data_IF_585793876926
#
_entry.id   IF_585793876926
#
_cell.length_a   1.000
_cell.length_b   1.000
_cell.length_c   1.000
_cell.angle_alpha   90.00
_cell.angle_beta   90.00
_cell.angle_gamma   90.00
#
_symmetry.space_group_name_H-M   'P 1'
#
loop_
_entity.id
_entity.type
_entity.pdbx_description
1 polymer ?
#
# COMPACT_ATOMS: atom_id res chain seq x y z
N UNK A 1 -16.31 -21.54 22.47
CA UNK A 1 -15.40 -21.93 21.44
C UNK A 1 -14.75 -21.21 20.42
N UNK A 2 -15.77 -19.61 20.11
CA UNK A 2 -15.32 -19.28 19.26
C UNK A 2 -14.74 -17.43 19.28
N UNK A 3 -14.16 -17.51 20.69
CA UNK A 3 -13.22 -17.12 21.33
C UNK A 3 -11.60 -16.73 20.87
N UNK A 4 -11.13 -18.26 21.00
CA UNK A 4 -9.81 -18.37 20.00
C UNK A 4 -9.84 -18.36 19.26
N UNK A 5 -10.22 -18.37 18.02
CA UNK A 5 -10.05 -18.27 16.58
C UNK A 5 -10.10 -16.62 16.15
N UNK A 6 -10.88 -15.59 16.94
CA UNK A 6 -11.23 -14.60 16.76
C UNK A 6 -9.66 -13.75 17.30
N UNK A 7 -9.31 -14.68 18.18
CA UNK A 7 -8.25 -13.68 18.92
C UNK A 7 -6.93 -14.13 18.11
N UNK A 8 -6.87 -15.41 17.72
CA UNK A 8 -6.03 -16.39 16.99
C UNK A 8 -5.60 -15.21 15.63
N UNK A 9 -6.85 -14.75 14.77
CA UNK A 9 -6.89 -14.07 13.72
C UNK A 9 -6.11 -12.77 14.35
N UNK A 10 -6.88 -12.40 15.01
CA UNK A 10 -6.22 -11.00 15.13
C UNK A 10 -4.57 -10.58 15.55
N UNK A 11 -4.11 -11.69 16.15
CA UNK A 11 -2.62 -11.98 16.59
C UNK A 11 -1.89 -11.86 15.42
N UNK A 12 -2.58 -12.62 14.67
CA UNK A 12 -2.22 -13.44 13.23
C UNK A 12 -1.60 -11.82 12.01
N UNK A 13 -2.59 -11.03 11.82
CA UNK A 13 -3.45 -9.95 11.44
C UNK A 13 -2.19 -8.85 12.23
N UNK A 14 -2.19 -8.95 12.96
CA UNK A 14 -1.03 -7.66 14.52
C UNK A 14 0.48 -8.04 13.67
N UNK A 15 1.13 -9.52 13.71
CA UNK A 15 2.07 -10.40 13.72
C UNK A 15 2.71 -9.73 12.22
N UNK A 16 1.43 -9.33 11.35
CA UNK A 16 1.64 -8.71 9.80
C UNK A 16 1.75 -7.46 9.67
N UNK A 17 1.24 -6.97 10.59
CA UNK A 17 1.14 -5.42 10.66
C UNK A 17 2.25 -4.79 10.75
N UNK A 18 2.96 -5.75 12.38
CA UNK A 18 4.33 -5.38 12.72
C UNK A 18 5.70 -5.94 11.65
N UNK A 19 5.49 -7.05 10.93
CA UNK A 19 6.77 -6.94 10.05
C UNK A 19 6.65 -5.81 8.93
N UNK A 20 5.56 -5.26 8.71
CA UNK A 20 5.25 -4.39 7.81
C UNK A 20 6.12 -2.77 8.80
N UNK A 21 5.87 -2.63 10.20
CA UNK A 21 6.22 -1.61 10.47
C UNK A 21 7.45 -1.39 10.78
N UNK A 22 8.29 -2.80 10.72
CA UNK A 22 9.57 -3.40 11.12
C UNK A 22 10.71 -2.95 9.22
N UNK A 23 9.72 -3.28 8.77
CA UNK A 23 10.18 -2.60 6.73
C UNK A 23 10.57 -1.04 6.98
N UNK A 24 9.10 -0.98 7.28
CA UNK A 24 9.18 1.03 7.07
C UNK A 24 10.16 1.43 8.15
N UNK A 25 10.35 1.22 9.58
CA UNK A 25 11.54 1.88 9.94
C UNK A 25 12.77 1.51 9.95
N UNK A 26 13.19 0.21 9.12
CA UNK A 26 14.36 -0.17 7.96
C UNK A 26 14.95 0.92 7.48
N UNK A 27 13.32 1.02 6.18
CA UNK A 27 13.68 2.34 5.52
C UNK A 27 14.14 4.02 6.00
N UNK A 28 13.28 4.18 6.91
CA UNK A 28 13.63 5.27 7.71
C UNK A 28 15.01 5.35 8.69
N UNK A 29 15.22 4.24 8.78
CA UNK A 29 17.19 3.83 9.50
C UNK A 29 17.81 4.61 8.17
N UNK A 30 17.65 3.51 7.04
CA UNK A 30 18.50 3.51 5.71
C UNK A 30 18.95 5.09 5.31
N UNK A 31 17.68 5.83 5.27
CA UNK A 31 17.40 7.24 4.43
C UNK A 31 18.16 8.10 5.19
N UNK A 32 17.94 8.09 7.12
CA UNK A 32 18.81 8.66 7.81
C UNK A 32 20.56 8.56 8.00
N UNK A 33 21.23 7.26 8.19
CA UNK A 33 22.17 7.08 7.74
C UNK A 33 22.82 7.18 6.69
N UNK A 34 22.25 7.02 5.65
CA UNK A 34 22.74 7.37 3.72
C UNK A 34 21.98 9.04 3.29
N UNK A 35 22.00 9.78 3.70
CA UNK A 35 21.17 10.75 2.96
C UNK A 35 21.65 11.07 1.48
N UNK A 36 22.72 10.35 0.73
CA UNK A 36 22.86 10.91 -0.29
C UNK A 36 22.43 9.43 -1.23
N UNK A 37 21.98 8.54 -0.75
CA UNK A 37 21.74 7.11 -0.96
C UNK A 37 20.54 7.42 -2.33
N UNK A 38 20.92 6.97 -3.87
CA UNK A 38 19.41 7.48 -4.06
C UNK A 38 18.46 5.70 -3.89
N UNK A 39 17.81 5.88 -2.84
CA UNK A 39 17.10 5.20 -2.03
C UNK A 39 16.42 4.11 -3.14
N UNK A 40 15.50 2.87 -3.17
CA UNK A 40 15.52 2.38 -4.31
C UNK A 40 13.75 2.43 -4.04
N UNK A 41 13.46 3.21 -2.77
CA UNK A 41 11.64 3.80 -2.96
C UNK A 41 12.02 5.43 -2.33
N UNK A 42 12.59 5.92 -2.75
CA UNK A 42 12.11 7.44 -2.44
C UNK A 42 11.80 8.54 -3.43
N UNK A 43 11.35 9.62 -2.99
CA UNK A 43 10.59 10.35 -4.10
C UNK A 43 11.56 11.38 -4.52
N UNK A 44 12.85 11.60 -3.83
CA UNK A 44 13.99 12.25 -3.88
C UNK A 44 13.72 13.43 -2.82
N UNK A 45 12.41 13.67 -1.94
CA UNK A 45 12.45 14.65 -0.60
C UNK A 45 12.31 13.86 0.73
N UNK A 46 13.51 13.68 0.88
CA UNK A 46 14.40 12.79 2.41
C UNK A 46 12.72 12.99 3.45
N UNK A 47 12.48 14.26 3.74
CA UNK A 47 11.58 14.36 4.86
C UNK A 47 10.52 13.96 4.26
N UNK A 48 10.17 14.54 3.16
CA UNK A 48 8.71 13.58 2.73
C UNK A 48 8.58 11.99 2.99
N UNK A 49 9.53 11.53 2.63
CA UNK A 49 9.87 9.67 2.42
C UNK A 49 9.89 9.24 4.41
N UNK A 50 10.62 10.03 5.29
CA UNK A 50 10.87 10.00 6.24
C UNK A 50 9.16 9.60 6.92
N UNK A 51 8.77 11.05 6.88
CA UNK A 51 7.19 11.04 7.22
C UNK A 51 6.12 10.14 6.68
N UNK A 52 6.49 9.74 5.54
CA UNK A 52 5.35 8.58 5.40
C UNK A 52 5.84 7.31 5.76
N UNK A 53 6.92 6.83 5.71
CA UNK A 53 7.25 5.70 6.55
C UNK A 53 7.10 5.18 8.30
N UNK A 54 7.06 6.69 8.64
CA UNK A 54 7.22 6.97 9.97
C UNK A 54 5.24 6.61 10.57
N UNK A 55 4.80 7.25 9.55
CA UNK A 55 3.22 7.60 9.48
C UNK A 55 2.77 6.36 9.21
N UNK A 56 3.55 5.84 8.35
CA UNK A 56 2.65 4.22 7.97
C UNK A 56 3.26 2.99 8.87
N UNK A 57 4.41 2.93 9.43
CA UNK A 57 4.54 2.43 10.93
C UNK A 57 3.62 3.05 12.32
N UNK A 58 2.60 3.84 12.09
CA UNK A 58 2.30 4.53 13.38
C UNK A 58 0.62 3.23 12.87
N UNK A 59 0.63 4.20 12.26
CA UNK A 59 -0.92 3.62 11.17
C UNK A 59 -1.10 2.08 11.30
N UNK A 60 0.30 1.17 11.06
CA UNK A 60 -0.12 -0.26 11.17
C UNK A 60 0.46 -0.88 12.94
N UNK A 61 0.25 -0.08 13.83
CA UNK A 61 0.25 0.05 15.39
C UNK A 61 -1.23 0.25 15.36
N UNK A 62 -1.56 1.04 14.64
CA UNK A 62 -2.95 1.46 15.68
C UNK A 62 -3.74 0.85 15.08
N UNK A 63 -3.80 -0.20 13.73
CA UNK A 63 -4.50 -1.00 13.10
C UNK A 63 -4.77 -2.49 13.80
N UNK A 64 -3.09 -2.53 14.34
CA UNK A 64 -2.99 -3.83 15.20
C UNK A 64 -4.16 -4.00 16.11
N UNK A 65 -4.05 -2.46 16.99
CA UNK A 65 -4.66 -2.46 18.20
C UNK A 65 -6.44 -2.42 17.99
N UNK A 66 -6.96 -2.32 17.42
CA UNK A 66 -8.16 -1.97 16.81
C UNK A 66 -8.37 -3.42 15.92
N UNK A 67 -7.68 -4.63 15.53
CA UNK A 67 -8.06 -5.71 15.23
C UNK A 67 -8.33 -6.37 16.71
N UNK A 68 -7.87 -5.60 17.56
CA UNK A 68 -8.87 -6.72 18.94
C UNK A 68 -9.73 -6.59 19.52
N UNK A 69 -10.41 -5.08 18.71
CA UNK A 69 -11.76 -4.73 19.41
C UNK A 69 -12.93 -5.87 19.63
N UNK A 70 -14.06 -5.97 20.44
CA UNK A 70 -14.36 -7.06 20.42
C UNK A 70 -14.03 -8.38 21.07
N UNK A 71 -12.58 -7.97 21.30
CA UNK A 71 -12.28 -9.65 21.80
C UNK A 71 -11.93 -8.87 23.91
N UNK A 72 -12.60 -9.39 24.74
CA UNK A 72 -12.16 -9.40 25.88
C UNK A 72 -10.67 -10.34 26.11
N UNK A 73 -9.76 -10.13 25.68
CA UNK A 73 -8.71 -11.33 25.66
C UNK A 73 -7.31 -10.17 26.40
N UNK A 74 -6.80 -10.83 27.52
CA UNK A 74 -5.92 -10.51 28.15
C UNK A 74 -4.43 -10.20 27.30
N UNK A 75 -4.70 -10.72 25.64
CA UNK A 75 -3.91 -10.44 25.06
C UNK A 75 -3.79 -9.47 24.29
N UNK A 76 -4.72 -8.92 24.28
CA UNK A 76 -4.88 -7.55 24.37
C UNK A 76 -4.35 -6.02 24.81
N UNK A 77 -4.76 -6.34 26.18
CA UNK A 77 -3.86 -5.53 27.18
C UNK A 77 -2.32 -5.62 27.09
N UNK A 78 -1.33 -6.90 26.82
CA UNK A 78 -0.13 -6.91 26.61
C UNK A 78 0.55 -6.54 25.40
N UNK A 79 -0.47 -6.95 23.99
CA UNK A 79 -0.20 -6.01 23.19
C UNK A 79 -0.23 -4.51 22.58
N UNK A 80 -1.12 -4.12 23.39
CA UNK A 80 -1.24 -2.58 23.62
C UNK A 80 -0.47 -2.11 24.38
N UNK A 81 -0.10 -2.29 25.70
CA UNK A 81 0.75 -1.82 26.37
C UNK A 81 2.12 -1.89 25.48
N UNK A 82 2.43 -3.03 25.01
CA UNK A 82 4.19 -2.91 24.39
C UNK A 82 4.02 -2.03 23.15
N UNK A 83 2.76 -2.18 22.32
CA UNK A 83 2.86 -1.25 21.02
C UNK A 83 2.66 0.22 21.41
N UNK A 84 2.10 0.69 22.89
CA UNK A 84 1.93 2.11 23.40
C UNK A 84 3.69 2.85 23.58
N UNK A 85 4.45 2.02 23.97
CA UNK A 85 6.01 2.31 24.16
C UNK A 85 6.68 2.44 22.35
N UNK A 86 5.98 1.61 21.79
CA UNK A 86 6.59 1.47 19.90
C UNK A 86 5.57 2.66 19.39
N UNK A 87 5.00 3.31 19.74
CA UNK A 87 3.86 4.45 19.31
C UNK A 87 4.55 5.81 19.78
N UNK A 88 4.69 5.56 21.08
CA UNK A 88 5.52 6.67 21.73
C UNK A 88 6.66 6.95 21.22
N UNK A 89 7.52 6.28 20.70
CA UNK A 89 9.02 6.70 20.57
C UNK A 89 9.18 7.07 18.79
N UNK A 90 8.02 6.21 17.84
CA UNK A 90 7.81 6.26 16.22
C UNK A 90 7.27 8.28 16.21
N UNK A 91 6.20 8.67 17.24
CA UNK A 91 5.69 9.61 17.47
C UNK A 91 6.76 11.14 17.58
N UNK A 92 7.75 10.03 18.73
CA UNK A 92 8.73 11.25 18.98
C UNK A 92 9.98 11.46 17.31
N UNK A 93 9.93 10.52 16.94
CA UNK A 93 10.97 10.61 15.71
C UNK A 93 10.33 11.56 14.89
N UNK A 94 8.73 11.16 14.38
CA UNK A 94 7.83 11.72 13.60
C UNK A 94 7.75 13.05 14.19
N UNK A 95 7.40 13.48 15.24
CA UNK A 95 7.82 14.98 15.58
C UNK A 95 9.03 15.48 15.20
N UNK A 96 10.21 15.07 15.55
CA UNK A 96 11.51 15.45 14.77
C UNK A 96 11.78 15.95 13.25
N UNK A 97 11.22 14.65 12.70
CA UNK A 97 11.07 14.80 11.01
C UNK A 97 9.87 16.29 10.61
N UNK A 98 9.31 16.71 11.68
CA UNK A 98 7.99 17.06 10.99
C UNK A 98 8.23 18.79 11.28
N UNK A 99 9.50 19.26 12.07
CA UNK A 99 9.56 20.63 12.44
C UNK A 99 10.81 21.15 11.52
N UNK A 100 11.42 20.50 10.13
CA UNK A 100 12.14 21.21 9.57
C UNK A 100 11.45 22.59 8.69
N UNK A 101 12.24 23.56 8.10
CA UNK A 101 11.66 24.75 7.26
C UNK A 101 11.21 23.72 6.19
N UNK A 102 9.61 24.23 6.34
CA UNK A 102 8.99 23.56 4.94
C UNK A 102 10.15 24.27 3.73
N UNK A 103 10.85 23.91 2.62
CA UNK A 103 11.12 24.01 1.29
C UNK A 103 10.06 24.74 1.30
N UNK A 104 9.74 25.78 0.71
CA UNK A 104 8.80 26.69 -0.06
C UNK A 104 8.78 25.84 -1.18
N UNK A 105 7.75 25.05 -1.97
CA UNK A 105 7.29 24.86 -2.86
C UNK A 105 7.75 25.23 -4.16
N UNK A 106 8.51 26.24 -4.42
CA UNK A 106 8.63 27.31 -5.70
C UNK A 106 8.49 26.21 -7.18
N UNK A 107 7.47 25.74 -7.09
CA UNK A 107 6.92 25.55 -8.78
C UNK A 107 5.61 25.31 -8.69
N UNK A 108 4.79 26.79 -8.93
CA UNK A 108 3.63 26.98 -9.21
C UNK A 108 3.06 26.11 -10.27
N UNK A 109 2.11 25.22 -10.36
CA UNK A 109 1.71 24.26 -11.82
C UNK A 109 0.45 25.77 -11.98
N UNK A 110 0.65 26.14 -13.67
CA UNK A 110 -0.47 26.75 -13.83
C UNK A 110 -2.05 26.48 -13.25
N UNK A 111 -2.83 27.69 -13.23
CA UNK A 111 -4.01 27.42 -12.61
C UNK A 111 -5.01 26.54 -12.96
N UNK A 112 -4.70 25.65 -14.18
CA UNK A 112 -5.52 24.66 -14.82
C UNK A 112 -5.60 22.85 -14.40
N UNK A 113 -4.13 22.99 -13.66
CA UNK A 113 -3.40 21.24 -13.90
C UNK A 113 -4.40 20.63 -12.69
N UNK A 114 -4.80 19.34 -13.18
CA UNK A 114 -6.03 18.84 -12.18
C UNK A 114 -5.30 17.65 -11.41
N UNK A 115 -4.17 17.47 -10.97
CA UNK A 115 -3.14 16.48 -10.45
C UNK A 115 -2.23 17.02 -9.31
N UNK A 116 -2.37 16.48 -8.26
CA UNK A 116 -1.29 16.66 -6.91
C UNK A 116 -0.09 17.14 -7.39
N UNK A 117 0.63 18.10 -6.74
CA UNK A 117 2.47 18.12 -7.12
C UNK A 117 3.22 17.27 -6.85
N UNK A 118 2.71 16.11 -6.06
CA UNK A 118 3.58 15.23 -5.51
C UNK A 118 3.18 13.72 -6.32
N UNK A 119 2.43 14.25 -7.52
CA UNK A 119 2.33 12.87 -8.42
C UNK A 119 3.52 13.25 -9.93
N UNK A 120 4.32 12.41 -10.21
CA UNK A 120 5.46 12.98 -11.34
C UNK A 120 3.90 12.94 -12.10
N UNK A 121 5.01 13.42 -13.55
CA UNK A 121 4.39 13.69 -14.76
C UNK A 121 4.34 12.64 -15.71
N UNK A 122 5.12 11.46 -15.47
CA UNK A 122 5.15 10.02 -16.23
C UNK A 122 3.69 9.39 -15.75
N UNK A 123 3.28 9.81 -14.50
CA UNK A 123 2.10 9.01 -13.35
C UNK A 123 1.09 9.52 -13.97
N UNK A 124 1.03 10.80 -13.97
CA UNK A 124 -0.02 11.26 -14.25
C UNK A 124 -0.11 11.30 -16.01
N UNK A 125 1.06 10.94 -16.75
CA UNK A 125 0.42 10.37 -18.28
C UNK A 125 -0.09 8.97 -18.46
N UNK A 126 -0.06 8.56 -16.85
CA UNK A 126 -0.50 6.48 -17.28
C UNK A 126 -1.81 6.85 -16.65
N UNK A 127 -2.69 7.75 -15.86
CA UNK A 127 -3.71 8.23 -15.90
C UNK A 127 -4.43 8.42 -16.81
N UNK A 128 -3.93 8.82 -17.80
CA UNK A 128 -4.64 9.64 -19.02
C UNK A 128 -4.65 8.61 -20.70
N UNK A 129 -4.06 7.68 -20.43
CA UNK A 129 -3.90 6.32 -21.03
C UNK A 129 -5.01 5.72 -21.20
N UNK A 130 -5.80 5.37 -22.34
CA UNK A 130 -6.45 4.11 -22.76
C UNK A 130 -6.20 3.23 -22.40
N UNK A 131 -6.84 2.04 -21.85
CA UNK A 131 -6.22 0.60 -21.49
C UNK A 131 -5.50 0.12 -22.81
N UNK A 132 -5.65 0.27 -24.11
CA UNK A 132 -4.86 0.03 -25.48
C UNK A 132 -3.46 0.35 -25.46
N UNK A 133 -3.25 1.78 -24.94
CA UNK A 133 -1.93 1.61 -24.50
C UNK A 133 -0.97 1.59 -23.17
N UNK A 134 -1.41 0.67 -22.45
CA UNK A 134 -0.63 0.18 -21.41
C UNK A 134 0.03 -1.19 -22.02
N UNK A 135 1.15 -1.19 -22.04
CA UNK A 135 1.75 -2.65 -22.13
C UNK A 135 1.81 -3.58 -20.88
N UNK A 136 0.86 -4.23 -20.87
CA UNK A 136 0.93 -5.23 -19.98
C UNK A 136 1.76 -6.02 -19.99
N UNK A 137 2.41 -6.58 -18.70
CA UNK A 137 3.18 -7.15 -18.51
C UNK A 137 3.15 -8.85 -18.26
N UNK A 138 1.56 -9.12 -17.78
CA UNK A 138 1.19 -10.20 -17.64
C UNK A 138 -0.44 -9.55 -17.85
N UNK A 139 -1.43 -10.79 -18.07
CA UNK A 139 -2.80 -11.06 -18.54
C UNK A 139 -3.45 -12.23 -17.57
N UNK A 140 -4.42 -12.16 -16.39
CA UNK A 140 -5.28 -12.64 -16.33
C UNK A 140 -6.44 -13.06 -16.76
N UNK A 141 -6.97 -13.95 -16.84
CA UNK A 141 -8.22 -14.69 -17.66
C UNK A 141 -8.67 -15.63 -17.16
N UNK A 142 -10.10 -15.48 -16.59
CA UNK A 142 -10.14 -17.22 -16.21
C UNK A 142 -10.57 -18.15 -16.93
N UNK A 143 -11.10 -17.52 -18.24
CA UNK A 143 -11.28 -18.93 -19.44
C UNK A 143 -9.81 -19.09 -20.04
N UNK A 144 -8.78 -19.11 -19.34
CA UNK A 144 -7.53 -19.25 -19.68
C UNK A 144 -6.54 -19.25 -21.04
N UNK A 145 -7.11 -18.18 -21.50
CA UNK A 145 -6.94 -17.02 -22.34
C UNK A 145 -5.51 -16.02 -22.24
N UNK A 146 -5.16 -15.96 -20.81
CA UNK A 146 -4.02 -15.62 -20.23
C UNK A 146 -2.97 -16.32 -19.53
N UNK A 147 -2.18 -15.37 -19.23
CA UNK A 147 -0.73 -16.08 -18.54
C UNK A 147 -1.53 -16.34 -17.03
N UNK A 148 -2.09 -16.21 -16.37
CA UNK A 148 -2.35 -16.45 -15.21
C UNK A 148 -3.84 -16.54 -15.17
N UNK A 149 -4.64 -17.73 -14.71
CA UNK A 149 -6.60 -17.22 -14.01
C UNK A 149 -7.09 -17.17 -13.00
N UNK A 150 -6.12 -16.97 -11.89
CA UNK A 150 -6.19 -16.01 -10.85
C UNK A 150 -5.20 -14.61 -10.79
N UNK A 151 -5.81 -14.04 -9.90
CA UNK A 151 -4.91 -12.43 -9.72
C UNK A 151 -3.77 -12.82 -8.54
N UNK A 152 -3.91 -13.73 -7.66
CA UNK A 152 -3.20 -14.37 -6.45
C UNK A 152 -1.78 -14.91 -6.75
N UNK A 153 -1.98 -15.45 -8.48
CA UNK A 153 -0.62 -16.27 -9.38
C UNK A 153 0.09 -14.91 -9.86
N UNK A 154 -0.68 -14.41 -10.36
CA UNK A 154 -0.15 -13.18 -11.55
C UNK A 154 1.08 -12.21 -10.47
N UNK A 155 0.57 -11.75 -9.10
CA UNK A 155 1.14 -11.16 -8.39
C UNK A 155 2.19 -11.84 -7.49
N UNK A 156 1.99 -12.99 -7.56
CA UNK A 156 3.20 -13.88 -6.55
C UNK A 156 4.04 -13.77 -7.64
N UNK A 157 4.05 -14.15 -8.72
CA UNK A 157 5.01 -13.85 -9.84
C UNK A 157 5.89 -12.70 -10.08
N UNK A 158 5.10 -11.46 -9.19
CA UNK A 158 6.12 -10.05 -9.31
C UNK A 158 7.09 -10.22 -8.96
N UNK A 159 8.11 -9.60 -9.15
CA UNK A 159 9.42 -9.66 -8.03
C UNK A 159 9.07 -8.95 -6.87
N UNK A 160 9.56 -8.73 -6.04
CA UNK A 160 9.65 -8.53 -4.29
C UNK A 160 10.47 -7.34 -5.08
N UNK A 161 10.01 -6.33 -4.11
CA UNK A 161 10.93 -4.76 -4.19
C UNK A 161 11.24 -4.14 -5.54
N UNK A 162 10.73 -4.89 -6.41
CA UNK A 162 11.00 -4.22 -7.83
C UNK A 162 11.15 -2.71 -7.78
N UNK A 163 11.76 -1.89 -8.17
CA UNK A 163 11.40 -0.29 -9.10
C UNK A 163 11.03 -0.59 -10.11
N UNK A 164 11.03 -1.60 -10.90
CA UNK A 164 10.30 -1.85 -12.33
C UNK A 164 8.84 -1.97 -12.16
N UNK A 165 8.14 -1.30 -13.05
CA UNK A 165 6.51 -1.40 -13.06
C UNK A 165 6.36 -2.72 -13.60
N UNK A 166 5.21 -3.33 -12.54
CA UNK A 166 5.04 -4.94 -12.73
C UNK A 166 2.99 -4.57 -13.46
N UNK A 167 3.14 -4.71 -14.87
CA UNK A 167 1.68 -4.03 -14.79
C UNK A 167 0.50 -5.66 -15.19
N UNK A 168 -0.23 -5.91 -14.41
CA UNK A 168 -1.09 -6.60 -14.03
C UNK A 168 -2.39 -6.17 -15.10
N UNK A 169 -3.25 -7.02 -15.95
CA UNK A 169 -4.45 -7.09 -16.82
C UNK A 169 -5.17 -8.38 -16.71
N UNK A 170 -6.54 -7.43 -15.94
CA UNK A 170 -7.12 -8.38 -15.54
C UNK A 170 -8.64 -8.71 -16.65
N UNK A 171 -8.63 -9.08 -17.48
CA UNK A 171 -9.88 -9.38 -17.84
C UNK A 171 -11.23 -9.27 -17.10
N UNK A 172 -12.49 -9.29 -18.02
CA UNK A 172 -13.50 -9.26 -17.47
C UNK A 172 -13.90 -10.21 -17.58
N UNK A 173 -14.60 -9.92 -16.16
CA UNK A 173 -14.77 -11.72 -14.95
C UNK A 173 -15.31 -10.87 -13.65
N UNK A 174 -15.87 -11.71 -12.93
CA UNK A 174 -15.89 -11.81 -11.66
C UNK A 174 -14.95 -12.83 -10.56
N UNK A 175 -14.21 -12.50 -9.81
CA UNK A 175 -12.99 -12.77 -9.37
C UNK A 175 -12.66 -13.06 -7.84
N UNK A 176 -13.57 -14.33 -7.23
CA UNK A 176 -13.44 -14.80 -5.94
C UNK A 176 -12.37 -15.04 -5.12
N UNK A 177 -11.55 -13.78 -4.90
CA UNK A 177 -10.06 -13.95 -4.27
C UNK A 177 -10.05 -13.13 -3.12
N UNK A 178 -9.28 -13.60 -2.42
CA UNK A 178 -8.72 -12.32 -1.16
C UNK A 178 -7.20 -12.18 -1.61
N UNK A 179 -6.91 -11.11 -2.48
CA UNK A 179 -5.62 -11.26 -3.00
C UNK A 179 -4.62 -10.35 -2.07
N UNK A 180 -3.66 -10.77 -1.58
CA UNK A 180 -2.46 -10.56 -0.97
C UNK A 180 -1.91 -9.90 -1.23
N UNK A 181 -1.07 -8.53 -1.20
CA UNK A 181 -0.16 -7.67 -2.32
C UNK A 181 0.92 -7.67 -0.69
N UNK A 182 1.86 -8.87 -0.19
CA UNK A 182 3.18 -8.60 0.47
C UNK A 182 4.36 -7.94 -0.33
N UNK A 183 5.25 -6.64 0.10
CA UNK A 183 6.16 -6.75 -0.88
C UNK A 183 6.76 -6.51 -2.11
N UNK A 184 5.75 -5.95 -2.71
CA UNK A 184 5.51 -5.36 -4.27
C UNK A 184 4.89 -4.03 -4.33
N UNK A 185 6.23 -3.35 -4.43
CA UNK A 185 6.37 -2.27 -4.49
C UNK A 185 6.05 -1.23 -5.59
N UNK A 186 5.61 -1.87 -6.72
CA UNK A 186 5.49 -1.28 -8.30
C UNK A 186 4.75 -1.91 -9.13
N UNK A 187 3.41 -2.97 -8.57
CA UNK A 187 2.36 -3.03 -9.02
C UNK A 187 1.20 -2.35 -9.68
N UNK A 188 0.71 -2.88 -11.10
CA UNK A 188 -0.50 -2.08 -11.48
C UNK A 188 -1.23 -2.68 -11.95
N UNK A 189 -2.39 -2.92 -11.25
CA UNK A 189 -3.67 -4.07 -12.06
C UNK A 189 -4.91 -2.58 -12.65
N UNK A 190 -5.18 -3.15 -13.85
CA UNK A 190 -6.02 -2.66 -14.75
C UNK A 190 -7.13 -3.54 -15.09
N UNK A 191 -8.26 -3.20 -15.36
CA UNK A 191 -9.31 -4.45 -15.72
C UNK A 191 -9.95 -3.49 -16.71
N UNK A 192 -10.76 -4.47 -17.84
CA UNK A 192 -11.31 -4.26 -18.61
C UNK A 192 -12.71 -3.34 -18.67
N UNK A 193 -12.81 -2.30 -17.50
CA UNK A 193 -13.63 -1.60 -17.33
C UNK A 193 -14.54 -1.89 -15.95
N UNK A 194 -14.68 -0.46 -15.04
CA UNK A 194 -15.69 -0.67 -13.56
C UNK A 194 -16.94 -1.44 -13.97
N UNK A 195 -17.08 -2.75 -13.16
CA UNK A 195 -18.03 -3.17 -12.88
C UNK A 195 -18.33 -4.46 -14.15
N UNK A 196 -17.43 -4.35 -14.67
CA UNK A 196 -16.90 -5.56 -15.84
C UNK A 196 -15.97 -6.71 -14.74
N UNK A 197 -14.86 -5.79 -15.09
CA UNK A 197 -14.27 -6.79 -13.89
C UNK A 197 -14.12 -6.34 -12.53
N UNK A 198 -14.38 -7.69 -11.98
CA UNK A 198 -14.80 -6.72 -10.15
C UNK A 198 -13.92 -8.47 -9.28
N UNK A 199 -13.56 -8.08 -8.66
CA UNK A 199 -12.73 -8.27 -7.45
C UNK A 199 -13.54 -8.49 -5.94
N UNK A 200 -13.64 -9.88 -5.63
CA UNK A 200 -15.11 -10.10 -4.67
C UNK A 200 -14.01 -10.70 -3.72
N UNK A 201 -13.74 -10.29 -2.25
CA UNK A 201 -13.30 -11.19 -1.10
C UNK A 201 -14.43 -11.16 -0.56
N UNK A 202 -13.69 -12.01 1.08
CA UNK A 202 -14.83 -12.64 1.94
C UNK A 202 -14.27 -12.37 3.28
N UNK A 203 -13.06 -11.82 3.54
CA UNK A 203 -12.89 -10.92 4.75
C UNK A 203 -13.00 -9.43 4.84
N UNK A 204 -14.23 -9.16 4.91
CA UNK A 204 -14.91 -7.90 5.48
C UNK A 204 -15.06 -6.95 4.53
N UNK A 205 -16.04 -5.95 3.86
CA UNK A 205 -16.27 -5.33 2.90
C UNK A 205 -15.19 -3.40 3.07
N UNK A 206 -14.44 -4.08 4.29
CA UNK A 206 -13.38 -2.87 4.57
C UNK A 206 -11.91 -3.05 4.19
N UNK A 207 -12.00 -4.11 3.30
CA UNK A 207 -10.27 -4.20 2.64
C UNK A 207 -9.68 -3.45 0.97
N UNK A 208 -11.22 -2.83 1.16
CA UNK A 208 -11.28 -2.10 -0.40
C UNK A 208 -10.93 -0.62 -0.22
N UNK A 209 -11.73 0.34 1.34
CA UNK A 209 -11.37 1.44 1.48
C UNK A 209 -9.87 1.38 2.50
N UNK A 210 -9.03 0.41 3.18
CA UNK A 210 -8.24 0.76 3.95
C UNK A 210 -7.15 0.40 3.07
N UNK A 211 -6.71 0.06 1.79
CA UNK A 211 -5.63 0.20 1.74
C UNK A 211 -5.37 1.08 0.43
N UNK A 212 -6.38 2.06 0.44
CA UNK A 212 -5.84 3.30 -0.66
C UNK A 212 -4.98 4.40 0.37
N UNK A 213 -4.75 4.47 0.67
CA UNK A 213 -3.79 5.22 1.53
C UNK A 213 -2.02 4.47 1.69
N UNK A 214 -1.74 3.32 1.34
CA UNK A 214 -0.58 3.29 0.87
C UNK A 214 -0.18 2.58 -0.24
N UNK A 215 -0.77 3.17 -1.04
CA UNK A 215 -0.83 2.63 -2.46
C UNK A 215 -1.28 4.00 -3.44
N UNK A 216 -0.46 4.88 -3.76
CA UNK A 216 -0.54 5.50 -4.78
C UNK A 216 -0.09 4.97 -5.89
N UNK A 217 -1.43 4.04 -6.50
CA UNK A 217 -1.68 3.10 -7.81
C UNK A 217 -2.95 3.36 -7.90
N UNK A 218 -3.53 4.44 -7.92
CA UNK A 218 -4.72 4.45 -9.40
C UNK A 218 -5.15 3.59 -9.85
N UNK A 219 -6.30 3.09 -9.09
CA UNK A 219 -7.44 2.66 -9.78
C UNK A 219 -8.79 3.57 -10.56
N UNK A 220 -8.16 4.13 -11.69
CA UNK A 220 -8.74 5.30 -12.34
C UNK A 220 -9.44 4.41 -13.47
N UNK A 221 -10.77 3.75 -13.88
CA UNK A 221 -11.70 3.64 -14.98
C UNK A 221 -11.67 4.60 -15.42
N UNK A 222 -11.34 4.61 -16.77
CA UNK A 222 -11.69 5.83 -17.32
C UNK A 222 -13.02 5.79 -18.02
N UNK A 223 -14.12 6.29 -17.47
CA UNK A 223 -15.59 6.55 -18.07
C UNK A 223 -15.10 7.17 -19.34
N UNK A 224 -16.34 7.05 -19.88
CA UNK A 224 -16.85 7.47 -21.22
C UNK A 224 -16.67 8.88 -21.74
#
# INVERSE_FOLDING_TARGET
MFNDLRVTNAVNDCLDLLDYSADELSLTISATENPNAKEKFNTGNRRSDLKTWLGAALGNQDTCQDGFDGTNSFVKNIIGGSLGQVTSLVTQVLGMVAQGPSNNFGDLPGENDKFPSWMKVRERGLLQVSVNGVMAYVVVAKDGSGHYTTITDAVLAALNNSTRRYVIYIKKGVYHENVEIKKKWNLMMVGDGMGVTVISGGKLDLALEITIEQVASLIYSVGG
#
